data_IF_887235758564
#
_entry.id   IF_887235758564
#
_cell.length_a   1.000
_cell.length_b   1.000
_cell.length_c   1.000
_cell.angle_alpha   90.00
_cell.angle_beta   90.00
_cell.angle_gamma   90.00
#
_symmetry.space_group_name_H-M   'P 1'
#
loop_
_entity.id
_entity.type
_entity.pdbx_description
1 polymer ?
#
# COMPACT_ATOMS: atom_id res chain seq x y z
N UNK A 1 -32.97 25.07 52.13
CA UNK A 1 -31.60 24.94 51.57
C UNK A 1 -30.82 23.66 52.27
N UNK A 2 -30.24 23.32 50.75
CA UNK A 2 -29.90 23.47 49.48
C UNK A 2 -29.65 21.66 49.25
N UNK A 3 -30.42 22.28 47.39
CA UNK A 3 -30.24 21.25 46.80
C UNK A 3 -29.28 20.66 45.69
N UNK A 4 -29.39 19.08 45.16
CA UNK A 4 -28.63 18.64 43.97
C UNK A 4 -27.03 18.73 43.69
N UNK A 5 -26.71 17.97 43.22
CA UNK A 5 -26.44 17.29 41.84
C UNK A 5 -25.89 16.06 41.75
N UNK A 6 -26.87 14.89 41.17
CA UNK A 6 -26.37 13.66 40.84
C UNK A 6 -25.89 13.57 39.31
N UNK A 7 -24.30 14.18 39.20
CA UNK A 7 -23.95 13.92 37.93
C UNK A 7 -24.22 12.28 37.21
N UNK A 8 -25.57 12.19 35.69
CA UNK A 8 -25.56 11.75 34.93
C UNK A 8 -24.24 11.42 34.22
N UNK A 9 -23.24 10.08 33.73
CA UNK A 9 -22.74 10.68 32.87
C UNK A 9 -23.23 10.20 31.53
N UNK A 10 -23.11 11.59 30.27
CA UNK A 10 -23.48 10.96 29.12
C UNK A 10 -22.86 10.13 28.20
N UNK A 11 -23.19 8.76 28.06
CA UNK A 11 -23.06 7.98 26.91
C UNK A 11 -23.15 8.34 25.59
N UNK A 12 -23.41 9.80 25.10
CA UNK A 12 -23.31 10.28 23.81
C UNK A 12 -22.47 10.55 22.60
N UNK A 13 -21.31 10.32 22.01
CA UNK A 13 -20.48 10.39 21.33
C UNK A 13 -20.49 9.56 19.95
N UNK A 14 -21.20 8.99 20.19
CA UNK A 14 -20.94 7.15 19.08
C UNK A 14 -21.30 7.68 17.31
N UNK A 15 -22.41 8.66 17.33
CA UNK A 15 -23.19 9.18 15.97
C UNK A 15 -22.82 9.90 15.21
N UNK A 16 -22.02 11.12 16.29
CA UNK A 16 -22.07 12.28 15.31
C UNK A 16 -20.70 12.52 14.29
N UNK A 17 -19.77 11.63 14.54
CA UNK A 17 -18.58 11.26 12.95
C UNK A 17 -19.17 10.48 11.81
N UNK A 18 -20.35 9.76 11.68
CA UNK A 18 -20.49 8.89 10.74
C UNK A 18 -21.90 9.95 9.74
N UNK A 19 -22.26 11.30 10.79
CA UNK A 19 -22.78 12.62 9.97
C UNK A 19 -21.72 12.88 9.48
N UNK A 20 -20.44 13.53 10.13
CA UNK A 20 -19.78 14.69 9.63
C UNK A 20 -19.06 14.07 8.52
N UNK A 21 -19.18 13.07 7.97
CA UNK A 21 -18.23 12.56 6.88
C UNK A 21 -19.25 12.70 5.81
N UNK A 22 -20.41 12.09 6.12
CA UNK A 22 -21.49 12.60 4.95
C UNK A 22 -22.45 14.33 4.87
N UNK A 23 -22.10 14.84 5.93
CA UNK A 23 -22.23 16.09 5.83
C UNK A 23 -20.93 16.75 4.96
N UNK A 24 -19.74 16.48 5.01
CA UNK A 24 -18.74 16.97 4.26
C UNK A 24 -18.82 16.26 2.90
N UNK A 25 -19.31 15.69 2.61
CA UNK A 25 -19.95 15.04 0.99
C UNK A 25 -21.17 15.80 0.48
N UNK A 26 -22.04 16.33 1.13
CA UNK A 26 -23.26 16.81 0.96
C UNK A 26 -22.53 18.23 0.84
N UNK A 27 -21.76 18.80 1.68
CA UNK A 27 -20.93 20.17 0.86
C UNK A 27 -20.21 20.37 -0.52
N UNK A 28 -19.81 19.05 -0.43
CA UNK A 28 -18.74 18.92 -2.17
C UNK A 28 -19.68 18.73 -3.24
N UNK A 29 -20.98 18.42 -3.07
CA UNK A 29 -22.25 18.35 -4.30
C UNK A 29 -22.58 19.71 -4.29
N UNK A 30 -22.76 20.72 -2.97
CA UNK A 30 -23.53 21.83 -3.02
C UNK A 30 -22.33 22.85 -3.49
N UNK A 31 -21.40 22.60 -4.18
CA UNK A 31 -19.84 22.87 -4.41
C UNK A 31 -20.11 23.30 -5.98
N UNK A 32 -20.62 22.37 -6.64
CA UNK A 32 -20.43 22.42 -8.08
C UNK A 32 -21.82 22.58 -8.76
N UNK A 33 -22.79 23.81 -7.93
CA UNK A 33 -24.19 23.94 -8.99
C UNK A 33 -23.87 25.96 -8.99
N UNK A 34 -23.42 25.82 -10.54
CA UNK A 34 -23.70 27.30 -10.96
C UNK A 34 -23.44 28.42 -10.73
N UNK A 35 -22.59 29.07 -11.23
CA UNK A 35 -22.04 30.40 -10.63
C UNK A 35 -23.71 31.37 -12.01
N UNK A 36 -23.77 32.37 -10.92
CA UNK A 36 -25.06 32.91 -10.82
C UNK A 36 -24.66 34.13 -9.70
N UNK A 37 -24.16 35.30 -10.42
CA UNK A 37 -24.19 36.33 -9.96
C UNK A 37 -25.28 36.93 -9.09
N UNK A 38 -25.05 37.12 -7.10
CA UNK A 38 -25.77 38.24 -6.46
C UNK A 38 -25.82 37.72 -5.40
N UNK A 39 -24.90 38.67 -4.29
CA UNK A 39 -25.12 39.06 -2.83
C UNK A 39 -24.93 37.76 -1.69
N UNK A 40 -23.82 37.98 -1.00
CA UNK A 40 -23.19 37.10 0.09
C UNK A 40 -24.53 36.29 1.24
N UNK A 41 -25.36 35.44 0.56
CA UNK A 41 -26.61 35.00 1.41
C UNK A 41 -25.92 34.48 2.65
N UNK A 42 -25.72 34.78 3.97
CA UNK A 42 -25.18 33.94 4.91
C UNK A 42 -26.28 32.86 5.36
N UNK A 43 -25.98 31.83 4.95
CA UNK A 43 -26.68 30.32 5.71
C UNK A 43 -26.24 30.08 6.88
N UNK A 44 -27.68 30.59 7.65
CA UNK A 44 -28.34 29.95 8.72
C UNK A 44 -27.88 28.51 8.73
N UNK A 45 -26.76 28.01 9.68
CA UNK A 45 -27.39 26.40 10.42
C UNK A 45 -28.37 26.17 10.27
N UNK A 46 -29.42 25.79 9.95
CA UNK A 46 -30.78 25.43 10.29
C UNK A 46 -30.44 24.11 11.74
N UNK A 47 -30.72 24.50 12.83
CA UNK A 47 -30.61 23.48 13.92
C UNK A 47 -31.24 22.44 13.45
N UNK A 48 -30.47 21.32 12.71
CA UNK A 48 -31.17 20.02 12.86
C UNK A 48 -31.30 19.32 14.06
N UNK A 49 -32.54 18.81 14.02
CA UNK A 49 -32.46 18.26 15.62
C UNK A 49 -31.93 16.78 15.44
N UNK A 50 -31.04 16.08 16.14
CA UNK A 50 -30.21 15.62 16.37
C UNK A 50 -31.07 13.91 16.74
N UNK A 51 -31.68 13.94 18.05
CA UNK A 51 -32.99 13.28 17.94
C UNK A 51 -33.80 12.45 17.32
N UNK A 52 -34.03 13.47 16.53
CA UNK A 52 -34.88 13.50 15.28
C UNK A 52 -34.05 12.41 14.15
N UNK A 53 -33.13 12.59 13.39
CA UNK A 53 -32.00 12.10 12.61
C UNK A 53 -32.19 10.83 13.04
N UNK A 54 -31.20 10.67 14.39
CA UNK A 54 -30.18 9.53 14.87
C UNK A 54 -31.25 8.44 14.96
N UNK A 55 -32.94 7.38 15.08
CA UNK A 55 -33.63 6.31 14.30
C UNK A 55 -33.34 6.57 12.66
N UNK A 56 -33.62 7.60 12.17
CA UNK A 56 -33.55 7.58 10.70
C UNK A 56 -31.59 6.91 9.98
N UNK A 57 -31.11 7.25 10.86
CA UNK A 57 -29.48 6.89 10.43
C UNK A 57 -28.87 5.76 10.91
N UNK A 58 -29.86 5.32 12.26
CA UNK A 58 -29.26 3.99 12.39
C UNK A 58 -30.02 2.70 11.62
N UNK A 59 -31.34 3.22 11.34
CA UNK A 59 -32.21 2.65 9.93
C UNK A 59 -31.91 2.14 8.54
N UNK A 60 -31.29 3.90 8.37
CA UNK A 60 -30.15 3.56 6.77
C UNK A 60 -29.07 2.69 7.34
N UNK A 61 -28.04 2.51 8.34
CA UNK A 61 -26.83 1.85 8.60
C UNK A 61 -27.36 0.48 8.36
N UNK A 62 -28.58 -0.15 9.45
CA UNK A 62 -28.96 -1.57 9.50
C UNK A 62 -29.36 -1.65 7.79
N UNK A 63 -30.37 -1.01 7.29
CA UNK A 63 -30.59 -1.56 5.79
C UNK A 63 -29.26 -1.47 5.00
N UNK A 64 -28.20 -0.81 4.88
CA UNK A 64 -27.02 -0.74 4.12
C UNK A 64 -26.70 -2.33 4.53
N UNK A 65 -26.48 -2.43 6.13
CA UNK A 65 -26.13 -3.95 6.36
C UNK A 65 -26.19 -4.84 5.69
N UNK A 66 -27.33 -5.22 5.66
CA UNK A 66 -29.01 -6.58 5.22
C UNK A 66 -28.06 -6.55 3.37
N UNK A 67 -27.19 -6.03 3.23
CA UNK A 67 -26.93 -6.11 1.41
C UNK A 67 -25.54 -6.27 1.63
N UNK A 68 -25.36 -6.80 3.16
CA UNK A 68 -23.49 -7.28 3.06
C UNK A 68 -23.23 -8.80 3.12
N UNK A 69 -22.54 -9.67 3.08
CA UNK A 69 -21.51 -9.33 2.34
C UNK A 69 -21.93 -9.17 1.12
N UNK A 70 -21.24 -8.40 -0.17
CA UNK A 70 -21.62 -8.42 -1.28
C UNK A 70 -21.47 -9.39 -2.61
N UNK A 71 -22.38 -10.91 -2.12
CA UNK A 71 -22.74 -11.88 -3.02
C UNK A 71 -21.47 -12.23 -4.25
N UNK A 72 -21.41 -10.99 -5.01
CA UNK A 72 -20.60 -10.63 -6.03
C UNK A 72 -19.16 -10.80 -6.17
N UNK A 73 -18.74 -10.24 -4.89
CA UNK A 73 -16.84 -10.24 -4.18
C UNK A 73 -16.95 -11.26 -3.55
N UNK A 74 -17.46 -12.31 -3.50
CA UNK A 74 -16.70 -13.22 -2.91
C UNK A 74 -15.93 -14.39 -3.09
N UNK A 75 -15.87 -14.17 -4.84
CA UNK A 75 -15.08 -15.03 -5.25
C UNK A 75 -13.79 -14.29 -5.58
N UNK A 76 -13.97 -12.95 -6.04
CA UNK A 76 -12.70 -12.36 -5.81
C UNK A 76 -12.10 -12.05 -4.59
N UNK A 77 -13.00 -12.00 -3.47
CA UNK A 77 -12.06 -12.37 -1.69
C UNK A 77 -11.29 -13.66 -1.75
N UNK A 78 -12.17 -15.09 -2.45
CA UNK A 78 -11.20 -15.86 -2.32
C UNK A 78 -10.05 -16.14 -2.99
N UNK A 79 -10.07 -15.20 -4.36
CA UNK A 79 -8.97 -15.21 -4.87
C UNK A 79 -7.78 -14.76 -4.53
N UNK A 80 -8.23 -13.93 -3.75
CA UNK A 80 -7.18 -12.54 -2.95
C UNK A 80 -6.89 -13.64 -1.82
N UNK A 81 -7.14 -14.51 -0.91
CA UNK A 81 -6.72 -15.47 -0.22
C UNK A 81 -5.85 -16.82 -0.67
N UNK A 82 -6.08 -16.90 -1.79
CA UNK A 82 -5.24 -17.97 -2.39
C UNK A 82 -4.44 -17.00 -3.06
N UNK A 83 -4.49 -16.33 -3.54
CA UNK A 83 -2.88 -15.15 -4.32
C UNK A 83 -1.55 -14.85 -2.85
N UNK A 84 -2.57 -14.35 -2.38
CA UNK A 84 -1.61 -14.52 -1.04
C UNK A 84 -0.84 -15.25 -0.77
N UNK A 85 -1.48 -17.18 -0.39
CA UNK A 85 -0.89 -17.65 0.06
C UNK A 85 -0.01 -18.49 -0.86
N UNK A 86 -0.01 -18.31 -2.29
CA UNK A 86 1.00 -18.41 -3.25
C UNK A 86 1.96 -17.63 -3.06
N UNK A 87 1.90 -16.36 -2.95
CA UNK A 87 2.81 -15.09 -2.96
C UNK A 87 3.29 -15.41 -1.10
N UNK A 88 3.19 -15.71 -0.53
CA UNK A 88 3.97 -16.02 0.87
C UNK A 88 4.53 -17.28 1.15
N UNK A 89 3.84 -18.61 0.35
CA UNK A 89 5.14 -19.61 -0.40
C UNK A 89 5.96 -19.25 -1.15
N UNK A 90 5.52 -18.56 -1.99
CA UNK A 90 6.92 -18.65 -3.20
C UNK A 90 7.95 -17.28 -2.71
N UNK A 91 7.71 -16.66 -2.06
CA UNK A 91 8.75 -15.99 -1.47
C UNK A 91 9.70 -16.49 -0.25
N UNK A 92 9.16 -17.23 0.71
CA UNK A 92 9.58 -17.57 1.35
C UNK A 92 10.56 -18.91 0.59
N UNK A 93 10.05 -19.52 -0.12
CA UNK A 93 10.89 -20.84 -1.12
C UNK A 93 12.24 -19.92 -1.68
N UNK A 94 11.71 -18.53 -2.39
CA UNK A 94 12.86 -18.15 -2.90
C UNK A 94 14.06 -17.71 -2.06
N UNK A 95 13.49 -17.24 -0.96
CA UNK A 95 14.63 -16.73 0.19
C UNK A 95 15.46 -17.92 0.78
N UNK A 96 15.10 -18.84 0.20
CA UNK A 96 15.91 -20.30 0.72
C UNK A 96 17.03 -20.29 0.07
N UNK A 97 17.25 -19.75 -1.11
CA UNK A 97 18.35 -19.39 -2.20
C UNK A 97 18.92 -17.98 -2.79
N UNK A 98 17.90 -17.35 -2.59
CA UNK A 98 18.08 -15.99 -2.64
C UNK A 98 18.96 -15.29 -1.91
N UNK A 99 19.68 -14.45 -1.03
CA UNK A 99 20.19 -13.92 0.12
C UNK A 99 19.42 -12.68 0.20
N UNK A 100 19.01 -12.29 1.15
CA UNK A 100 18.44 -10.97 1.50
C UNK A 100 18.77 -10.07 2.92
N UNK A 101 19.44 -9.23 2.62
CA UNK A 101 19.82 -7.57 3.75
C UNK A 101 19.09 -7.38 3.96
N UNK A 102 18.94 -7.11 5.42
CA UNK A 102 17.75 -5.88 5.92
C UNK A 102 18.53 -5.12 6.87
N UNK A 103 18.16 -3.55 6.62
CA UNK A 103 19.00 -2.69 7.83
C UNK A 103 18.53 -2.82 9.19
N UNK A 104 19.62 -3.29 9.95
CA UNK A 104 19.49 -3.14 11.41
C UNK A 104 18.53 -1.82 12.08
N UNK A 105 18.67 -0.76 11.52
CA UNK A 105 17.87 0.83 11.75
C UNK A 105 17.38 1.45 11.31
N UNK A 106 17.05 0.64 10.42
CA UNK A 106 15.87 1.23 9.19
C UNK A 106 15.45 0.32 8.29
N UNK A 107 13.77 0.37 7.44
CA UNK A 107 13.59 -0.27 7.10
C UNK A 107 13.82 -0.67 5.80
N UNK A 108 14.95 0.49 5.50
CA UNK A 108 15.88 -0.63 3.90
C UNK A 108 16.55 -1.67 3.82
N UNK A 109 16.16 -2.68 3.17
CA UNK A 109 16.46 -3.88 2.65
C UNK A 109 17.07 -4.07 1.20
N UNK A 110 17.77 -5.23 1.09
CA UNK A 110 18.33 -4.95 -0.34
C UNK A 110 18.41 -6.83 -0.79
N UNK A 111 18.13 -7.30 -1.92
CA UNK A 111 18.19 -8.66 -1.81
C UNK A 111 19.47 -8.87 -2.90
N UNK A 112 20.57 -9.43 -2.66
CA UNK A 112 21.70 -10.26 -2.78
C UNK A 112 22.53 -10.81 -1.72
N UNK A 113 23.97 -11.35 -2.05
CA UNK A 113 25.04 -11.97 -0.79
C UNK A 113 25.77 -10.38 0.29
N UNK A 114 25.50 -9.64 -0.38
CA UNK A 114 25.85 -8.25 0.39
C UNK A 114 25.21 -7.25 0.11
N UNK A 115 25.17 -6.36 1.36
CA UNK A 115 23.66 -4.97 1.02
C UNK A 115 24.43 -3.65 0.08
N UNK A 116 24.06 -2.58 -0.04
CA UNK A 116 24.82 -1.41 -0.60
C UNK A 116 25.73 -0.88 0.42
N UNK A 117 26.35 0.13 -0.31
CA UNK A 117 27.05 1.45 0.34
C UNK A 117 25.99 2.65 0.00
N UNK A 118 25.28 3.11 -0.21
CA UNK A 118 24.34 4.23 -0.81
C UNK A 118 23.91 4.54 0.89
N UNK A 119 24.47 5.52 1.00
CA UNK A 119 24.54 6.52 2.48
C UNK A 119 22.82 7.04 2.43
N UNK A 120 22.15 6.24 2.13
CA UNK A 120 20.37 6.24 2.75
C UNK A 120 19.93 6.15 4.27
N UNK A 121 20.71 5.72 5.04
CA UNK A 121 20.08 4.48 6.41
C UNK A 121 20.47 6.57 6.94
N UNK A 122 18.86 5.92 8.11
CA UNK A 122 18.51 7.17 9.04
C UNK A 122 18.77 7.02 10.50
N UNK A 123 19.85 5.41 10.33
CA UNK A 123 20.57 5.19 12.10
C UNK A 123 19.82 4.94 12.96
N UNK A 124 20.18 4.92 14.31
CA UNK A 124 19.68 4.11 15.44
C UNK A 124 18.73 5.44 16.13
N UNK A 125 17.18 5.65 16.33
CA UNK A 125 16.30 6.70 16.74
C UNK A 125 16.40 7.41 15.51
N UNK A 126 16.76 7.64 14.06
CA UNK A 126 16.82 8.37 13.28
C UNK A 126 17.83 9.95 13.62
N UNK A 127 18.80 9.67 14.70
CA UNK A 127 19.48 10.67 14.86
C UNK A 127 20.46 10.99 14.14
N UNK A 128 21.31 10.10 12.61
CA UNK A 128 22.16 10.56 12.19
C UNK A 128 21.73 10.31 10.68
N UNK A 129 22.01 11.19 9.95
CA UNK A 129 21.66 11.14 8.48
C UNK A 129 22.74 10.69 7.72
N UNK A 130 22.54 10.28 6.14
CA UNK A 130 23.23 9.62 5.18
C UNK A 130 24.60 8.73 5.51
N UNK A 131 24.03 7.88 6.88
CA UNK A 131 25.12 6.84 6.67
C UNK A 131 25.12 5.71 5.60
N UNK A 132 25.89 4.76 5.85
CA UNK A 132 25.59 3.31 5.15
C UNK A 132 25.03 2.68 6.11
N UNK A 133 24.99 1.63 5.66
CA UNK A 133 23.16 0.79 6.14
C UNK A 133 24.42 -0.46 6.81
N UNK A 134 23.96 -0.47 7.96
CA UNK A 134 24.24 -2.02 9.04
C UNK A 134 23.65 -3.19 8.57
N UNK A 135 23.86 -3.97 7.73
CA UNK A 135 23.29 -4.91 7.05
C UNK A 135 23.11 -6.23 8.09
N UNK A 136 21.95 -7.22 8.15
CA UNK A 136 21.46 -8.36 9.25
C UNK A 136 20.99 -9.17 8.19
N UNK A 137 21.04 -10.62 8.29
CA UNK A 137 20.29 -11.59 7.68
C UNK A 137 18.34 -11.21 7.49
N UNK A 138 18.00 -10.94 6.58
CA UNK A 138 16.47 -10.21 6.09
C UNK A 138 15.52 -12.18 6.15
N UNK A 139 14.65 -11.44 6.71
CA UNK A 139 13.53 -12.75 6.38
C UNK A 139 12.10 -12.19 5.37
N UNK A 140 11.25 -13.15 5.42
CA UNK A 140 9.71 -13.04 4.79
C UNK A 140 9.33 -11.57 5.32
N UNK A 141 9.20 -11.52 6.64
CA UNK A 141 8.43 -10.14 7.04
C UNK A 141 8.85 -8.86 6.32
N UNK A 142 10.43 -8.90 6.00
CA UNK A 142 10.79 -7.64 5.39
C UNK A 142 10.54 -7.10 4.02
N UNK A 143 10.47 -8.17 3.43
CA UNK A 143 9.45 -8.05 2.23
C UNK A 143 8.27 -7.86 1.66
N UNK A 144 7.18 -9.03 2.81
CA UNK A 144 6.11 -8.86 2.93
C UNK A 144 5.18 -8.31 4.50
N UNK A 145 5.75 -6.88 4.03
CA UNK A 145 5.12 -6.22 5.68
C UNK A 145 4.07 -6.49 6.34
N UNK A 146 3.69 -7.20 7.62
CA UNK A 146 2.46 -7.36 8.12
C UNK A 146 1.69 -6.15 8.51
N UNK A 147 0.31 -6.12 7.67
CA UNK A 147 -0.55 -5.20 8.18
C UNK A 147 -1.46 -6.04 8.81
N UNK A 148 -1.98 -5.23 10.49
CA UNK A 148 -2.80 -6.12 11.12
C UNK A 148 -3.60 -4.87 11.39
N UNK A 149 -5.07 -5.79 11.26
CA UNK A 149 -6.13 -4.65 11.78
C UNK A 149 -6.82 -5.97 13.35
N UNK A 150 -8.38 -4.82 13.69
CA UNK A 150 -9.11 -5.37 14.48
C UNK A 150 -9.84 -6.50 14.06
N UNK A 151 -10.59 -7.95 14.55
CA UNK A 151 -10.94 -8.49 13.52
C UNK A 151 -12.19 -8.08 14.23
N UNK A 152 -13.20 -8.07 13.39
CA UNK A 152 -14.77 -7.36 13.39
C UNK A 152 -15.82 -8.74 13.19
N UNK A 153 -16.97 -9.07 14.06
CA UNK A 153 -17.84 -9.76 13.51
C UNK A 153 -18.55 -9.59 12.12
N UNK A 154 -18.83 -8.30 12.04
CA UNK A 154 -19.72 -7.63 10.72
C UNK A 154 -18.65 -6.49 10.11
N UNK A 155 -19.42 -5.76 9.18
CA UNK A 155 -18.61 -4.70 8.71
C UNK A 155 -19.59 -3.69 9.44
N UNK A 156 -20.80 -3.43 9.70
CA UNK A 156 -21.58 -2.66 10.49
C UNK A 156 -21.44 -2.71 12.17
N UNK A 157 -20.78 -3.26 12.53
CA UNK A 157 -20.76 -3.55 14.21
C UNK A 157 -20.35 -1.85 15.05
N UNK A 158 -20.77 -1.76 16.19
CA UNK A 158 -20.40 -0.83 17.26
C UNK A 158 -18.98 -0.55 16.98
N UNK A 159 -18.31 0.98 16.81
CA UNK A 159 -17.11 1.51 17.01
C UNK A 159 -16.21 0.92 18.50
N UNK A 160 -15.13 0.31 18.50
CA UNK A 160 -14.37 -0.21 19.19
C UNK A 160 -13.71 1.01 20.30
N UNK A 161 -13.94 0.72 21.23
CA UNK A 161 -13.39 1.64 22.46
C UNK A 161 -12.05 1.32 23.14
N UNK A 162 -11.58 2.72 22.81
CA UNK A 162 -9.96 1.91 23.32
C UNK A 162 -9.98 1.22 24.50
N UNK A 163 -11.06 1.17 25.56
CA UNK A 163 -10.71 0.10 26.76
C UNK A 163 -11.29 -1.32 25.85
N UNK A 164 -11.94 -1.18 25.20
CA UNK A 164 -12.15 -2.65 24.01
C UNK A 164 -10.97 -3.19 23.78
N UNK A 165 -10.16 -2.72 23.01
CA UNK A 165 -9.30 -2.79 22.52
C UNK A 165 -8.27 -4.32 22.47
N UNK A 166 -8.96 -4.64 23.85
CA UNK A 166 -8.16 -6.57 24.23
C UNK A 166 -9.26 -7.16 24.25
N UNK A 167 -10.43 -6.75 23.60
CA UNK A 167 -11.71 -7.91 23.62
C UNK A 167 -11.66 -8.41 21.78
N UNK A 168 -10.78 -7.50 20.74
CA UNK A 168 -10.41 -8.03 19.67
C UNK A 168 -9.22 -8.88 19.73
N UNK A 169 -9.09 -9.41 18.93
CA UNK A 169 -7.59 -10.39 18.22
C UNK A 169 -7.49 -9.31 16.87
N UNK A 170 -6.02 -9.48 16.80
CA UNK A 170 -5.30 -8.37 15.92
C UNK A 170 -5.21 -9.49 14.29
N UNK A 171 -5.88 -9.47 13.28
CA UNK A 171 -5.30 -10.46 12.24
C UNK A 171 -4.53 -9.39 11.13
N UNK A 172 -4.25 -10.36 9.54
CA UNK A 172 -3.81 -9.54 8.81
C UNK A 172 -4.66 -8.61 8.15
N UNK A 173 -4.74 -7.41 7.62
CA UNK A 173 -5.45 -6.52 7.18
C UNK A 173 -6.71 -7.22 6.10
N UNK A 174 -5.72 -7.98 5.12
CA UNK A 174 -6.21 -8.17 3.78
C UNK A 174 -7.17 -9.60 4.09
N UNK A 175 -6.82 -10.42 5.03
CA UNK A 175 -7.65 -11.50 5.53
C UNK A 175 -8.74 -10.52 6.57
N UNK A 176 -8.80 -9.59 6.92
CA UNK A 176 -9.81 -8.97 7.45
C UNK A 176 -10.71 -8.79 6.54
N UNK A 177 -10.27 -8.06 5.52
CA UNK A 177 -10.88 -7.60 4.29
C UNK A 177 -11.66 -8.82 3.63
N UNK A 178 -11.02 -9.86 3.26
CA UNK A 178 -11.69 -10.61 2.53
C UNK A 178 -12.41 -11.41 3.22
N UNK A 179 -12.28 -11.96 4.73
CA UNK A 179 -13.33 -12.28 6.05
C UNK A 179 -15.04 -11.38 5.53
N UNK A 180 -14.77 -10.18 6.11
CA UNK A 180 -15.60 -9.09 5.84
C UNK A 180 -16.25 -9.08 4.25
N UNK A 181 -15.93 -9.67 3.23
CA UNK A 181 -16.48 -9.73 1.97
C UNK A 181 -17.36 -10.73 2.26
N UNK A 182 -16.87 -12.11 2.59
CA UNK A 182 -17.58 -13.29 3.00
C UNK A 182 -17.27 -14.66 2.04
N UNK A 183 -15.38 -14.35 1.95
CA UNK A 183 -14.56 -15.18 1.98
C UNK A 183 -14.16 -16.16 2.84
N UNK A 184 -14.61 -17.44 3.55
CA UNK A 184 -14.23 -18.34 4.62
C UNK A 184 -12.91 -18.87 3.71
N UNK A 185 -11.51 -18.20 4.88
CA UNK A 185 -10.36 -19.06 5.30
C UNK A 185 -10.50 -20.06 5.16
N UNK A 186 -11.10 -20.93 5.45
CA UNK A 186 -11.38 -22.59 5.90
C UNK A 186 -11.80 -23.46 4.56
N UNK A 187 -12.05 -22.59 3.91
CA UNK A 187 -12.73 -23.43 2.68
C UNK A 187 -11.59 -24.56 1.82
N UNK A 188 -12.20 -25.68 2.00
CA UNK A 188 -11.70 -27.01 1.44
C UNK A 188 -10.67 -26.59 0.19
N UNK A 189 -11.18 -26.05 -0.63
CA UNK A 189 -11.25 -25.47 -1.89
C UNK A 189 -9.89 -24.33 -1.94
N UNK A 190 -9.52 -23.98 -1.02
CA UNK A 190 -7.92 -23.18 -0.67
C UNK A 190 -7.17 -24.04 0.07
N UNK A 191 -7.44 -24.50 0.71
CA UNK A 191 -6.34 -25.50 0.94
C UNK A 191 -6.12 -26.30 0.15
N UNK A 192 -6.57 -27.19 -0.51
CA UNK A 192 -6.48 -28.40 -1.60
C UNK A 192 -5.41 -27.70 -2.75
N UNK A 193 -5.56 -26.19 -2.97
CA UNK A 193 -4.51 -26.38 -4.01
C UNK A 193 -2.96 -25.76 -3.04
N UNK A 194 -2.96 -25.69 -1.97
CA UNK A 194 -1.82 -25.63 -0.45
C UNK A 194 -1.22 -27.35 -1.03
N UNK A 195 -2.05 -28.09 -0.71
CA UNK A 195 -1.78 -29.90 -0.57
C UNK A 195 -1.18 -30.43 -1.76
N UNK A 196 -2.12 -29.79 -3.17
CA UNK A 196 -1.14 -30.28 -4.72
C UNK A 196 0.72 -29.65 -4.31
N UNK A 197 1.28 -29.00 -3.54
CA UNK A 197 2.20 -28.77 -3.09
C UNK A 197 3.02 -30.20 -2.18
N UNK A 198 2.47 -30.16 -1.60
CA UNK A 198 3.14 -31.50 -0.32
C UNK A 198 2.75 -32.69 -0.48
N UNK A 199 2.24 -33.14 -1.84
CA UNK A 199 1.97 -34.63 -1.51
C UNK A 199 2.99 -35.37 -2.33
N UNK A 200 4.42 -34.86 -1.94
CA UNK A 200 5.04 -35.30 -2.84
C UNK A 200 6.88 -35.60 -1.59
N UNK A 201 6.21 -35.47 -0.21
CA UNK A 201 7.48 -35.33 0.70
C UNK A 201 7.03 -36.26 1.92
N UNK A 202 6.35 -37.86 1.53
CA UNK A 202 7.72 -38.67 2.43
C UNK A 202 8.86 -39.10 2.87
N UNK A 203 9.05 -38.50 3.82
CA UNK A 203 11.04 -38.43 4.48
C UNK A 203 12.11 -38.13 3.40
N UNK A 204 12.53 -36.98 3.30
CA UNK A 204 13.88 -36.76 3.50
C UNK A 204 14.15 -35.55 3.83
N UNK A 205 15.55 -35.34 4.87
CA UNK A 205 16.06 -34.45 5.83
C UNK A 205 17.14 -34.01 4.51
N UNK A 206 16.80 -33.11 3.44
CA UNK A 206 18.26 -32.12 2.90
C UNK A 206 17.67 -31.32 2.18
N UNK A 207 18.17 -29.72 2.12
CA UNK A 207 18.58 -29.09 0.95
C UNK A 207 18.64 -29.30 0.00
N UNK A 208 17.23 -29.95 -1.03
CA UNK A 208 17.33 -30.31 -2.28
C UNK A 208 17.24 -29.12 -3.29
N UNK A 209 18.27 -29.25 -3.88
CA UNK A 209 18.59 -27.98 -4.96
C UNK A 209 17.55 -28.03 -6.20
N UNK A 210 17.06 -26.73 -6.45
CA UNK A 210 16.27 -26.45 -6.99
C UNK A 210 16.56 -26.36 -8.56
N UNK A 211 16.34 -26.80 -9.25
CA UNK A 211 17.07 -26.54 -10.72
C UNK A 211 16.73 -24.90 -11.04
N UNK A 212 17.49 -24.70 -11.89
CA UNK A 212 17.04 -22.50 -12.66
C UNK A 212 15.69 -22.76 -12.95
N UNK A 213 15.00 -23.79 -13.67
CA UNK A 213 13.98 -23.72 -14.25
C UNK A 213 12.59 -23.30 -13.22
N UNK A 214 12.81 -24.39 -12.05
CA UNK A 214 12.16 -25.15 -11.37
C UNK A 214 12.21 -23.22 -10.04
N UNK A 215 12.97 -22.64 -10.05
CA UNK A 215 13.09 -21.42 -9.16
C UNK A 215 12.67 -20.60 -10.22
N UNK A 216 12.85 -20.73 -11.92
CA UNK A 216 11.74 -19.39 -12.71
C UNK A 216 10.55 -19.70 -12.58
N UNK A 217 10.21 -20.97 -12.28
CA UNK A 217 8.65 -21.33 -12.47
C UNK A 217 8.01 -20.93 -10.78
N UNK A 218 8.84 -20.94 -9.83
CA UNK A 218 7.96 -20.24 -8.54
C UNK A 218 8.17 -19.05 -8.63
N UNK A 219 9.22 -18.39 -9.33
CA UNK A 219 9.53 -16.77 -9.23
C UNK A 219 8.19 -16.17 -10.56
N UNK A 220 7.80 -17.06 -11.14
CA UNK A 220 6.64 -16.66 -12.46
C UNK A 220 5.28 -16.58 -11.60
N UNK A 221 5.25 -17.77 -10.90
CA UNK A 221 4.15 -17.90 -9.75
C UNK A 221 3.78 -16.54 -9.09
N UNK A 222 4.96 -16.39 -8.21
CA UNK A 222 5.32 -15.42 -7.28
C UNK A 222 4.93 -14.11 -7.48
N UNK A 223 5.29 -13.63 -8.69
CA UNK A 223 4.98 -12.57 -9.29
C UNK A 223 3.40 -12.61 -9.95
N UNK A 224 2.77 -13.54 -10.29
CA UNK A 224 1.42 -13.50 -10.96
C UNK A 224 0.77 -13.31 -9.69
N UNK A 225 0.82 -14.18 -8.19
CA UNK A 225 0.29 -13.88 -7.21
C UNK A 225 0.07 -13.11 -6.71
N UNK A 226 1.57 -11.83 -6.85
CA UNK A 226 1.98 -10.36 -6.30
C UNK A 226 0.99 -9.62 -7.18
N UNK A 227 0.35 -9.75 -8.17
CA UNK A 227 -0.32 -8.62 -9.33
C UNK A 227 -1.63 -9.23 -8.76
N UNK A 228 -2.27 -10.40 -8.70
CA UNK A 228 -3.79 -10.89 -8.67
C UNK A 228 -3.52 -10.58 -7.11
N UNK A 229 -3.20 -10.52 -5.92
CA UNK A 229 -3.26 -10.23 -4.87
C UNK A 229 -3.47 -8.47 -4.52
N UNK A 230 -2.87 -7.96 -5.33
CA UNK A 230 -3.06 -5.63 -5.38
C UNK A 230 -4.07 -5.94 -5.86
N UNK A 231 -3.95 -6.35 -7.12
CA UNK A 231 -5.36 -6.15 -7.96
C UNK A 231 -6.40 -6.52 -7.33
N UNK A 232 -7.20 -7.30 -6.64
CA UNK A 232 -8.07 -8.03 -6.04
C UNK A 232 -8.29 -7.48 -5.13
N UNK A 233 -7.19 -6.93 -4.24
CA UNK A 233 -7.50 -5.70 -2.94
C UNK A 233 -8.20 -4.41 -3.39
N UNK A 234 -7.60 -3.72 -4.58
CA UNK A 234 -8.15 -2.56 -5.02
C UNK A 234 -9.48 -2.27 -5.40
N UNK A 235 -10.33 -3.86 -6.36
CA UNK A 235 -11.32 -4.49 -6.46
C UNK A 235 -12.37 -4.71 -5.41
N UNK A 236 -12.01 -5.45 -4.45
CA UNK A 236 -12.32 -5.26 -2.79
C UNK A 236 -12.15 -3.56 -2.30
N UNK A 237 -11.61 -2.64 -2.23
CA UNK A 237 -11.71 -1.25 -1.61
C UNK A 237 -12.55 -0.90 -2.62
N UNK A 238 -12.72 -1.31 -3.42
CA UNK A 238 -14.12 -0.18 -4.31
C UNK A 238 -15.61 -0.59 -3.36
N UNK A 239 -15.74 -1.49 -2.92
CA UNK A 239 -16.79 -1.85 -2.53
C UNK A 239 -16.98 -2.19 -0.77
N UNK A 240 -15.62 -2.17 -0.49
CA UNK A 240 -15.92 -2.38 1.18
C UNK A 240 -14.82 -1.38 1.91
N UNK A 241 -15.63 -0.26 2.75
CA UNK A 241 -15.00 0.85 3.33
C UNK A 241 -13.60 0.16 4.26
N UNK A 242 -12.36 0.79 4.20
CA UNK A 242 -11.26 0.45 4.59
C UNK A 242 -10.60 1.91 4.71
N UNK A 243 -10.52 2.36 6.36
CA UNK A 243 -9.81 3.45 7.06
C UNK A 243 -8.42 3.26 7.45
N UNK A 244 -7.54 4.27 7.12
CA UNK A 244 -6.25 4.13 7.69
C UNK A 244 -5.87 5.47 8.16
N UNK A 245 -4.97 5.26 9.45
CA UNK A 245 -4.25 6.49 9.91
C UNK A 245 -3.48 7.47 8.90
N UNK A 246 -4.04 8.56 9.00
CA UNK A 246 -2.72 9.53 8.16
C UNK A 246 -1.18 9.22 8.62
N UNK A 247 -1.40 9.31 10.39
CA UNK A 247 0.16 9.81 10.63
C UNK A 247 0.80 8.10 11.43
N UNK A 248 -0.17 7.43 11.04
CA UNK A 248 0.07 5.73 11.92
C UNK A 248 0.21 5.21 10.88
N UNK A 249 0.65 3.33 11.07
CA UNK A 249 0.50 2.48 10.32
C UNK A 249 -0.99 1.74 10.51
N UNK A 250 -1.87 2.52 11.70
CA UNK A 250 -3.41 1.74 11.95
C UNK A 250 -4.42 1.76 11.19
N UNK A 251 -4.59 0.54 10.44
CA UNK A 251 -6.06 0.25 9.69
C UNK A 251 -7.18 -0.33 10.31
N UNK A 252 -8.40 -0.14 9.77
CA UNK A 252 -9.76 -0.56 10.01
C UNK A 252 -9.89 -0.91 8.89
N UNK A 253 -11.09 -1.94 9.06
CA UNK A 253 -11.77 -2.53 7.81
C UNK A 253 -13.10 -2.43 8.22
N UNK A 254 -13.67 -1.35 7.84
CA UNK A 254 -15.14 -0.89 8.62
C UNK A 254 -15.27 0.86 7.82
N UNK A 255 -16.48 1.18 8.12
CA UNK A 255 -16.44 2.54 7.46
C UNK A 255 -16.19 3.85 8.42
N UNK A 256 -16.02 3.83 9.63
CA UNK A 256 -15.54 4.63 10.70
C UNK A 256 -14.51 4.43 11.27
N UNK A 257 -13.35 3.59 11.38
CA UNK A 257 -12.50 3.84 12.23
C UNK A 257 -12.55 3.09 13.81
N UNK A 258 -11.69 2.74 14.48
CA UNK A 258 -11.58 2.68 15.94
C UNK A 258 -11.52 3.79 16.23
N UNK A 259 -11.60 3.92 17.49
CA UNK A 259 -11.15 4.66 18.68
C UNK A 259 -10.36 4.43 19.77
N UNK A 260 -9.97 3.53 19.70
CA UNK A 260 -8.46 3.14 20.34
C UNK A 260 -7.41 4.33 19.93
N UNK A 261 -7.34 4.72 21.43
CA UNK A 261 -6.22 5.82 21.42
C UNK A 261 -4.63 5.21 20.94
N UNK A 262 -4.16 4.87 19.80
CA UNK A 262 -3.01 4.18 20.03
C UNK A 262 -2.01 4.78 19.12
N UNK A 263 -2.24 5.83 18.59
CA UNK A 263 -1.60 6.79 17.53
C UNK A 263 -0.30 7.81 18.55
N UNK A 264 0.64 6.72 17.96
CA UNK A 264 1.82 7.26 18.83
C UNK A 264 2.68 8.88 18.78
N UNK A 265 1.84 9.03 17.52
CA UNK A 265 2.09 10.94 16.99
C UNK A 265 1.61 11.72 18.03
N UNK A 266 0.11 11.56 18.24
CA UNK A 266 -0.84 12.22 19.11
C UNK A 266 -0.84 12.40 20.15
N UNK A 267 0.26 11.22 21.24
CA UNK A 267 -0.27 10.75 22.62
C UNK A 267 0.07 12.15 23.17
N UNK A 268 0.83 13.30 23.07
CA UNK A 268 1.04 14.29 24.46
C UNK A 268 0.21 15.37 23.84
N UNK A 269 -0.42 15.41 22.87
CA UNK A 269 -1.26 16.28 21.86
C UNK A 269 -2.73 16.32 22.60
N UNK A 270 -3.50 17.56 22.26
CA UNK A 270 -4.81 17.57 22.44
C UNK A 270 -5.81 16.36 21.93
N UNK A 271 -5.06 16.24 20.60
CA UNK A 271 -5.89 14.42 20.23
C UNK A 271 -6.07 13.26 21.25
N UNK A 272 -4.78 13.22 22.28
CA UNK A 272 -4.25 12.30 23.55
C UNK A 272 -4.58 10.87 22.66
N UNK A 273 -3.93 10.54 21.36
CA UNK A 273 -4.27 9.46 20.70
C UNK A 273 -4.37 8.68 20.12
N UNK A 274 -5.76 9.75 19.45
CA UNK A 274 -6.42 9.61 18.48
C UNK A 274 -6.69 9.50 17.07
N UNK A 275 -6.91 8.46 16.01
CA UNK A 275 -6.61 8.37 14.72
C UNK A 275 -7.05 9.60 13.76
N UNK A 276 -6.46 9.46 13.16
CA UNK A 276 -6.81 10.88 11.46
C UNK A 276 -7.11 9.67 10.67
N UNK A 277 -8.59 9.37 10.49
CA UNK A 277 -8.91 8.31 9.61
C UNK A 277 -9.04 9.16 8.29
N UNK A 278 -8.21 8.16 7.33
CA UNK A 278 -8.58 8.68 5.69
C UNK A 278 -9.27 6.89 4.85
N UNK A 279 -9.31 7.25 3.84
CA UNK A 279 -9.75 5.90 2.86
C UNK A 279 -8.36 5.61 2.61
N UNK A 280 -8.20 3.99 2.61
CA UNK A 280 -7.38 3.24 2.15
C UNK A 280 -6.81 3.47 0.73
N UNK A 281 -5.86 3.09 0.09
CA UNK A 281 -5.40 2.54 -0.72
C UNK A 281 -4.43 1.24 -0.83
N UNK A 282 -4.07 0.67 -2.23
CA UNK A 282 -3.95 -0.49 -1.78
C UNK A 282 -2.76 -1.02 -1.39
N UNK A 283 -1.95 0.09 -1.34
CA UNK A 283 -0.38 -0.06 -0.48
C UNK A 283 -0.37 0.24 1.03
N UNK A 284 -1.92 0.74 1.80
CA UNK A 284 -1.61 0.59 2.72
C UNK A 284 -2.06 -0.84 3.40
N UNK A 285 -2.54 -1.75 2.28
CA UNK A 285 -2.94 -3.18 2.92
C UNK A 285 -2.09 -3.94 2.94
N UNK A 286 -1.11 -3.89 1.70
CA UNK A 286 -0.14 -4.43 0.93
C UNK A 286 0.71 -3.50 0.55
N UNK A 287 1.63 -3.27 1.09
CA UNK A 287 2.41 -2.26 1.03
C UNK A 287 4.23 -2.91 0.12
N UNK A 288 3.90 -1.86 -0.66
CA UNK A 288 4.91 -2.55 -1.60
C UNK A 288 6.42 -2.38 -1.03
N UNK A 289 7.02 -2.62 -0.96
CA UNK A 289 8.70 -2.61 -0.23
C UNK A 289 9.51 -2.34 -1.12
N UNK A 290 10.00 -1.27 -1.78
CA UNK A 290 10.76 -0.42 -2.73
C UNK A 290 12.20 -0.87 -2.35
N UNK A 291 12.67 -1.37 -3.30
CA UNK A 291 14.53 -1.71 -2.92
C UNK A 291 15.51 -1.54 -4.47
N UNK A 292 16.54 -1.13 -4.15
CA UNK A 292 17.36 -0.81 -4.54
C UNK A 292 18.12 -1.95 -5.38
N UNK A 293 17.55 -2.00 -7.14
CA UNK A 293 18.00 -3.32 -8.03
C UNK A 293 19.08 -2.47 -8.59
N UNK A 294 20.17 -3.75 -8.85
CA UNK A 294 21.45 -3.71 -9.96
C UNK A 294 21.27 -4.19 -11.39
N UNK A 295 21.74 -3.34 -12.08
CA UNK A 295 21.05 -3.72 -13.70
C UNK A 295 22.63 -4.15 -13.70
N UNK A 296 22.56 -4.83 -15.11
CA UNK A 296 24.09 -5.95 -15.49
C UNK A 296 25.46 -4.78 -15.75
N UNK A 297 24.81 -3.36 -16.11
CA UNK A 297 25.99 -2.50 -16.12
C UNK A 297 26.18 -1.85 -14.99
N UNK A 298 25.80 -1.80 -13.76
CA UNK A 298 25.72 -1.38 -12.68
C UNK A 298 27.10 -2.07 -11.57
N UNK A 299 28.04 -1.20 -11.10
CA UNK A 299 28.80 -2.06 -10.12
C UNK A 299 28.29 -2.78 -9.11
N UNK A 300 29.28 -4.06 -8.83
CA UNK A 300 29.06 -5.23 -8.32
C UNK A 300 28.02 -4.72 -6.10
N UNK A 301 28.58 -3.65 -6.02
CA UNK A 301 28.08 -3.29 -5.23
C UNK A 301 27.44 -1.54 -5.22
N UNK A 302 26.48 -1.10 -5.20
CA UNK A 302 25.83 0.13 -5.20
C UNK A 302 26.18 0.85 -4.25
N UNK A 303 26.66 2.19 -5.12
CA UNK A 303 27.57 3.15 -4.27
C UNK A 303 26.53 4.83 -4.50
N UNK A 304 26.67 5.76 -3.86
CA UNK A 304 25.95 6.93 -3.95
C UNK A 304 26.22 7.48 -5.35
N UNK A 305 27.38 7.33 -6.22
CA UNK A 305 27.67 7.88 -7.54
C UNK A 305 26.49 7.37 -8.19
N UNK A 306 26.09 6.46 -8.02
CA UNK A 306 24.58 5.89 -9.41
C UNK A 306 23.61 6.32 -8.70
N UNK A 307 23.23 6.64 -7.27
CA UNK A 307 21.88 6.07 -6.99
C UNK A 307 20.63 6.57 -7.37
N UNK A 308 21.24 7.70 -8.54
CA UNK A 308 19.73 8.50 -9.49
C UNK A 308 19.54 7.78 -10.94
N UNK A 309 20.43 6.74 -10.84
CA UNK A 309 20.69 5.93 -12.38
C UNK A 309 20.36 4.68 -11.95
N UNK A 310 20.05 4.14 -10.62
CA UNK A 310 19.24 2.47 -10.41
C UNK A 310 17.84 2.60 -10.31
N UNK A 311 18.04 1.32 -10.69
CA UNK A 311 16.32 0.94 -10.55
C UNK A 311 16.00 0.79 -9.19
N UNK A 312 14.50 1.31 -8.95
CA UNK A 312 13.88 1.53 -7.57
C UNK A 312 12.95 0.30 -7.82
N UNK A 313 12.67 -0.72 -7.31
CA UNK A 313 11.38 -1.75 -8.10
C UNK A 313 11.25 -2.52 -6.40
N UNK A 314 9.52 -2.82 -6.37
CA UNK A 314 9.15 -3.59 -5.29
C UNK A 314 10.16 -4.67 -5.14
N UNK A 315 10.39 -5.06 -4.02
CA UNK A 315 11.43 -6.20 -3.45
C UNK A 315 11.08 -7.27 -3.98
N UNK A 316 9.77 -7.86 -3.97
CA UNK A 316 8.96 -9.40 -4.85
C UNK A 316 9.68 -9.30 -6.02
N UNK A 317 9.40 -8.51 -6.77
CA UNK A 317 9.39 -8.40 -8.72
C UNK A 317 11.10 -8.46 -8.18
N UNK A 318 12.29 -7.76 -7.49
CA UNK A 318 13.23 -8.24 -7.73
C UNK A 318 13.99 -9.74 -7.13
N UNK A 319 13.38 -10.04 -6.26
CA UNK A 319 13.46 -11.07 -6.08
C UNK A 319 13.38 -12.63 -7.26
N UNK A 320 11.96 -12.25 -7.41
CA UNK A 320 11.63 -12.99 -8.42
C UNK A 320 12.13 -12.74 -9.61
N UNK A 321 12.88 -11.53 -10.06
CA UNK A 321 13.33 -11.63 -11.13
C UNK A 321 14.99 -12.11 -10.95
N UNK A 322 15.60 -11.90 -10.06
CA UNK A 322 16.62 -13.07 -9.72
C UNK A 322 16.98 -14.04 -9.46
N UNK A 323 15.71 -15.08 -9.38
CA UNK A 323 15.64 -16.30 -9.62
C UNK A 323 15.40 -16.42 -10.77
N UNK A 324 15.10 -15.47 -12.28
CA UNK A 324 14.79 -15.91 -13.70
C UNK A 324 13.50 -15.74 -13.99
N UNK A 325 12.36 -14.92 -13.27
CA UNK A 325 11.10 -14.79 -13.71
C UNK A 325 11.43 -13.40 -14.49
N UNK A 326 10.32 -13.69 -15.53
CA UNK A 326 9.87 -12.17 -16.30
C UNK A 326 9.29 -11.51 -15.81
N UNK A 327 9.71 -10.22 -15.07
CA UNK A 327 8.66 -9.17 -14.75
C UNK A 327 8.01 -8.43 -16.10
N UNK A 328 6.74 -8.00 -15.77
CA UNK A 328 5.65 -7.42 -16.58
C UNK A 328 6.11 -6.18 -17.04
N UNK A 329 6.17 -5.80 -18.19
CA UNK A 329 6.66 -4.31 -18.85
C UNK A 329 6.17 -2.96 -18.10
N UNK A 330 4.80 -3.47 -17.54
CA UNK A 330 4.78 -2.02 -16.34
C UNK A 330 5.80 -1.57 -15.41
N UNK A 331 6.27 -2.67 -15.11
CA UNK A 331 7.51 -2.58 -14.15
C UNK A 331 8.93 -1.82 -14.91
N UNK A 332 9.01 -1.66 -16.02
CA UNK A 332 10.30 -1.35 -16.91
C UNK A 332 10.83 -0.21 -16.47
N UNK A 333 10.18 1.12 -16.50
CA UNK A 333 10.57 2.04 -15.93
C UNK A 333 11.09 1.83 -14.41
N UNK A 334 10.76 1.38 -13.55
CA UNK A 334 11.09 1.47 -12.14
C UNK A 334 11.94 0.37 -12.12
N UNK A 335 12.50 -0.50 -12.97
CA UNK A 335 13.59 -1.07 -13.09
C UNK A 335 14.40 -0.75 -13.56
N UNK A 336 14.02 0.67 -15.10
CA UNK A 336 15.21 1.23 -15.55
C UNK A 336 15.80 0.08 -16.67
N UNK A 337 15.27 -0.58 -17.46
CA UNK A 337 15.75 -1.44 -18.14
C UNK A 337 15.91 -0.97 -19.58
N UNK A 338 17.64 -1.36 -19.90
CA UNK A 338 17.67 -0.67 -21.36
C UNK A 338 17.20 -1.25 -22.60
N UNK A 339 15.92 -0.39 -23.08
CA UNK A 339 15.15 -1.40 -24.41
C UNK A 339 16.07 -2.39 -25.67
N UNK A 340 17.60 -2.08 -25.52
CA UNK A 340 18.25 -2.94 -26.20
C UNK A 340 18.70 -3.88 -25.70
N UNK A 341 17.93 -4.59 -24.85
CA UNK A 341 17.90 -6.13 -24.38
C UNK A 341 16.85 -7.35 -24.55
N UNK A 342 16.12 -6.61 -24.87
CA UNK A 342 14.99 -7.36 -25.35
C UNK A 342 15.00 -7.45 -26.57
N UNK A 343 15.78 -7.52 -27.68
CA UNK A 343 16.25 -7.58 -29.22
C UNK A 343 16.64 -9.20 -29.24
N UNK A 344 17.29 -9.60 -28.11
CA UNK A 344 18.39 -11.02 -28.08
C UNK A 344 17.62 -11.99 -27.86
N UNK A 345 16.67 -12.11 -27.49
CA UNK A 345 15.34 -13.05 -27.24
C UNK A 345 14.15 -13.00 -26.97
N UNK A 346 13.49 -13.43 -28.48
CA UNK A 346 12.41 -13.49 -29.03
C UNK A 346 12.27 -12.96 -30.13
N UNK A 347 12.25 -13.80 -31.45
CA UNK A 347 11.66 -14.01 -32.55
C UNK A 347 10.06 -13.06 -33.41
N UNK A 348 10.18 -12.37 -34.36
CA UNK A 348 9.19 -12.02 -35.09
C UNK A 348 7.78 -11.25 -34.07
N UNK A 349 7.75 -10.09 -33.76
CA UNK A 349 7.05 -9.23 -33.71
C UNK A 349 6.27 -8.95 -34.85
N UNK A 350 4.86 -9.25 -35.14
CA UNK A 350 4.23 -8.80 -35.86
C UNK A 350 3.53 -7.53 -35.68
N UNK A 351 3.42 -6.85 -37.09
CA UNK A 351 3.17 -5.59 -36.74
C UNK A 351 1.74 -5.04 -36.02
N UNK A 352 1.98 -4.38 -35.02
CA UNK A 352 0.44 -3.88 -34.42
C UNK A 352 0.82 -1.85 -34.56
N UNK A 353 0.31 -1.54 -35.68
CA UNK A 353 0.19 0.03 -35.94
C UNK A 353 -0.44 0.23 -34.66
N UNK A 354 0.32 1.26 -33.54
CA UNK A 354 -0.41 2.84 -33.35
C UNK A 354 -0.74 3.60 -33.70
N UNK A 355 -1.90 3.97 -34.16
CA UNK A 355 -2.38 5.27 -34.46
C UNK A 355 -2.21 6.26 -33.39
N UNK A 356 -1.26 6.89 -33.24
CA UNK A 356 -1.05 8.42 -32.83
C UNK A 356 -1.78 9.68 -33.38
N UNK A 357 -2.62 9.93 -32.66
CA UNK A 357 -3.56 10.89 -33.00
C UNK A 357 -3.71 12.35 -32.33
N UNK A 358 -2.17 12.95 -33.06
CA UNK A 358 -1.45 14.38 -33.28
C UNK A 358 -2.31 14.75 -34.33
N UNK A 359 -2.85 15.95 -33.85
CA UNK A 359 -3.69 16.86 -34.35
C UNK A 359 -2.83 18.26 -33.81
N UNK A 360 -2.29 18.56 -35.06
CA UNK A 360 -1.77 20.10 -34.87
C UNK A 360 -0.34 20.52 -34.15
N UNK A 361 0.61 20.53 -34.91
CA UNK A 361 1.22 21.74 -34.42
C UNK A 361 2.32 21.71 -36.22
N UNK A 362 2.04 22.49 -37.19
CA UNK A 362 3.10 22.46 -38.35
C UNK A 362 4.80 22.62 -38.18
N UNK A 363 5.45 22.43 -38.57
CA UNK A 363 7.06 22.40 -38.95
C UNK A 363 7.45 23.43 -39.40
N UNK A 364 8.06 24.69 -39.28
CA UNK A 364 9.16 25.34 -39.74
C UNK A 364 10.57 25.18 -39.29
N UNK A 365 11.05 24.56 -40.12
CA UNK A 365 12.61 24.51 -40.27
C UNK A 365 12.81 26.01 -40.84
N UNK A 366 13.76 26.49 -40.43
CA UNK A 366 14.86 27.04 -41.00
C UNK A 366 16.08 27.50 -40.18
N UNK A 367 17.36 26.81 -40.75
CA UNK A 367 18.85 26.94 -40.32
C UNK A 367 19.03 28.81 -39.71
N UNK A 368 20.51 28.46 -38.72
CA UNK A 368 21.23 29.18 -39.24
C UNK A 368 22.48 29.47 -38.03
N UNK A 369 23.78 29.10 -37.99
CA UNK A 369 24.63 28.55 -37.60
C UNK A 369 25.53 29.21 -36.30
N UNK A 370 25.94 29.05 -35.64
CA UNK A 370 27.59 29.16 -34.79
C UNK A 370 27.76 30.71 -34.01
N UNK A 371 27.98 30.54 -32.87
CA UNK A 371 29.20 31.61 -32.68
C UNK A 371 29.62 30.85 -31.16
N UNK A 372 30.93 31.03 -30.68
CA UNK A 372 31.87 30.45 -30.24
C UNK A 372 31.77 31.30 -28.23
N UNK A 373 32.09 30.87 -27.56
CA UNK A 373 32.15 31.04 -25.85
C UNK A 373 33.42 32.09 -26.27
N UNK A 374 33.38 33.01 -25.33
CA UNK A 374 34.47 34.11 -24.75
C UNK A 374 34.20 34.00 -23.20
N UNK A 375 35.00 34.26 -22.55
CA UNK A 375 35.27 34.47 -21.23
C UNK A 375 35.17 35.54 -20.78
N UNK A 376 34.96 36.86 -20.15
CA UNK A 376 35.55 37.74 -19.84
C UNK A 376 34.47 38.22 -17.80
N UNK A 377 35.54 37.85 -17.29
CA UNK A 377 35.54 38.32 -15.39
C UNK A 377 35.20 39.78 -15.44
N UNK A 378 33.93 40.10 -13.64
CA UNK A 378 34.13 41.44 -13.33
C UNK A 378 33.23 41.38 -12.24
N UNK A 379 33.93 41.44 -10.60
CA UNK A 379 32.60 42.12 -9.72
C UNK A 379 31.76 42.76 -9.74
N UNK A 380 31.26 42.96 -9.04
CA UNK A 380 30.78 43.07 -8.23
C UNK A 380 29.52 43.12 -7.07
N UNK A 381 30.01 43.14 -5.72
CA UNK A 381 29.23 43.91 -4.67
C UNK A 381 27.70 43.54 -4.05
N UNK A 382 27.86 42.43 -2.92
CA UNK A 382 26.67 43.01 -1.65
C UNK A 382 26.30 44.11 -1.78
N UNK A 383 25.03 43.47 -1.10
CA UNK A 383 23.34 44.29 -0.45
C UNK A 383 22.48 44.34 -1.20
N UNK A 384 21.24 43.84 -0.28
CA UNK A 384 20.82 44.38 0.60
C UNK A 384 19.57 43.96 1.60
N UNK A 385 19.98 44.41 2.77
CA UNK A 385 18.99 43.83 4.08
C UNK A 385 17.72 42.90 3.66
#
# INVERSE_FOLDING_TARGET
>A
MTSKCSMKCPCEKNLYFLIADWMEGLRKMVRHGVVCSGHPRRLYATKVDLRKLRPMILKRIEKRAQGYPVRTMVPVAKEVLQARNVLFHGVSTLLNFLPLMACKFCPEIYVGEQGHLIQTCWGYKHRAKNRVHEWVKGGLNDILVPVEVFHLNNMFQSVITHNQRFDFDRIPAVVELCLQAGADPHDENLNSSSWNLEAANESVPRTESLSPNDLASVANKTITAWETLRSGVEKLLLVYPVKVCKYCSEVHVGPSGHKARLCGVFKYESWKGAHFWMKANVDNLVPPKIVWRRRPQDPPVLVNEGKDFYGRVPAVLDLCSKAGAIVPAKYNCMMKVQVLSIINFGGSLENQTFESNTRNLVPIFHISQNISAKQIKGNLICGWT
#
